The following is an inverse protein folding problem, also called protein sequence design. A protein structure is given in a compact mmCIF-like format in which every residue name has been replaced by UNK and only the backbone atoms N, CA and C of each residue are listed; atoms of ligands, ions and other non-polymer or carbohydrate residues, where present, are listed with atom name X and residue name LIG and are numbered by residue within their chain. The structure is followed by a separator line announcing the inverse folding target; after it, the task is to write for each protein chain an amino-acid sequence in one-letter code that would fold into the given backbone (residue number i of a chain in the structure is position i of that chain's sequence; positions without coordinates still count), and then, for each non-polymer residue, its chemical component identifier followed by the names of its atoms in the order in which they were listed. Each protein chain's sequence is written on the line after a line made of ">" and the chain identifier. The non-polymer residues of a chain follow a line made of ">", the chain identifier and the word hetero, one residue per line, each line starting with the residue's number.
data_IF_630433879159
#
_entry.id   IF_630433879159
#
_cell.length_a   1.000
_cell.length_b   1.000
_cell.length_c   1.000
_cell.angle_alpha   90.00
_cell.angle_beta   90.00
_cell.angle_gamma   90.00
#
_symmetry.space_group_name_H-M   'P 1'
#
loop_
_entity.id
_entity.type
_entity.pdbx_description
1 polymer ?
#
# COMPACT_ATOMS: atom_id res chain seq x y z
N UNK A 1 -9.24 9.90 -1.68
CA UNK A 1 -9.53 9.54 -3.02
C UNK A 1 -8.81 10.34 -3.63
N UNK A 2 -8.98 11.69 -4.38
CA UNK A 2 -8.45 12.58 -5.61
C UNK A 2 -7.35 12.53 -4.86
N UNK A 3 -7.57 13.69 -3.62
CA UNK A 3 -6.29 14.00 -3.73
C UNK A 3 -4.41 13.20 -3.44
N UNK A 4 -5.07 12.13 -2.56
CA UNK A 4 -3.71 11.43 -2.39
C UNK A 4 -3.64 10.20 -3.63
N UNK A 5 -4.50 10.03 -4.79
CA UNK A 5 -4.14 9.18 -5.41
C UNK A 5 -3.93 9.77 -7.06
N UNK A 6 -4.05 10.66 -7.20
CA UNK A 6 -3.69 11.67 -7.92
C UNK A 6 -2.76 12.84 -8.58
N UNK A 7 -2.78 13.48 -6.95
CA UNK A 7 -1.60 14.68 -6.88
C UNK A 7 0.06 13.79 -6.64
N UNK A 8 -0.38 13.17 -5.62
CA UNK A 8 0.60 12.77 -4.90
C UNK A 8 1.97 11.96 -5.61
N UNK A 9 1.10 11.06 -6.39
CA UNK A 9 2.04 10.24 -7.50
C UNK A 9 2.53 11.32 -8.37
N UNK A 10 2.21 12.88 -8.87
CA UNK A 10 2.22 13.55 -9.87
C UNK A 10 3.81 14.23 -9.31
N UNK A 11 3.55 14.33 -7.45
CA UNK A 11 5.11 14.60 -7.19
C UNK A 11 6.52 13.65 -7.35
N UNK A 12 6.20 12.26 -8.20
CA UNK A 12 6.97 11.30 -8.78
C UNK A 12 7.59 11.91 -9.89
N UNK A 13 6.86 12.55 -10.54
CA UNK A 13 7.64 12.86 -11.93
C UNK A 13 9.11 13.69 -11.88
N UNK A 14 9.36 14.04 -11.05
CA UNK A 14 10.28 14.88 -10.39
C UNK A 14 11.62 13.66 -9.63
N UNK A 15 12.44 14.15 -10.61
CA UNK A 15 13.87 12.86 -10.24
C UNK A 15 13.98 13.34 -8.88
N UNK A 16 14.18 14.72 -8.19
CA UNK A 16 14.65 14.82 -6.83
C UNK A 16 13.86 13.81 -5.81
N UNK A 17 12.53 13.63 -6.01
CA UNK A 17 11.27 13.30 -5.07
C UNK A 17 11.90 11.63 -5.41
N UNK A 18 11.57 10.95 -6.68
CA UNK A 18 11.73 9.22 -6.80
C UNK A 18 13.10 8.84 -6.11
N UNK A 19 14.54 9.81 -6.23
CA UNK A 19 15.95 9.08 -5.97
C UNK A 19 16.28 9.24 -4.49
N UNK A 20 15.17 9.98 -3.71
CA UNK A 20 14.98 9.98 -2.33
C UNK A 20 14.45 9.21 -1.55
N UNK A 21 14.56 8.30 -0.63
CA UNK A 21 14.06 7.32 0.15
C UNK A 21 13.13 8.26 1.04
N UNK A 22 13.91 9.14 1.66
CA UNK A 22 13.12 9.40 2.96
C UNK A 22 11.93 10.27 2.24
N UNK A 23 11.90 10.99 1.27
CA UNK A 23 11.00 11.57 0.16
C UNK A 23 9.66 10.41 -0.04
N UNK A 24 9.94 9.08 -0.24
CA UNK A 24 9.36 8.05 -0.78
C UNK A 24 8.41 7.80 0.48
N UNK A 25 9.32 7.68 1.58
CA UNK A 25 8.34 6.85 2.76
C UNK A 25 7.19 7.54 3.01
N UNK A 26 6.87 8.95 3.16
CA UNK A 26 5.45 9.43 3.65
C UNK A 26 4.97 9.13 2.33
N UNK A 27 5.59 9.65 1.03
CA UNK A 27 4.34 9.38 -0.23
C UNK A 27 3.71 7.84 -0.70
N UNK A 28 4.61 7.04 -0.23
CA UNK A 28 3.98 5.53 -0.17
C UNK A 28 2.49 4.94 0.63
N UNK A 29 2.97 5.53 1.97
CA UNK A 29 1.89 5.61 3.08
C UNK A 29 0.81 6.16 2.58
N UNK A 30 0.83 8.02 1.93
CA UNK A 30 -0.37 8.75 1.19
C UNK A 30 -1.08 8.58 0.45
N UNK A 31 -0.19 7.43 -0.94
CA UNK A 31 -0.88 6.62 -1.90
C UNK A 31 -1.74 5.25 -1.07
N UNK A 32 -0.97 4.58 -0.31
CA UNK A 32 -2.12 3.31 0.10
C UNK A 32 -3.24 3.83 1.29
N UNK A 33 -2.94 5.09 1.77
CA UNK A 33 -4.37 5.46 2.87
C UNK A 33 -5.18 6.14 1.68
N UNK A 34 -4.79 6.45 0.41
CA UNK A 34 -6.14 6.98 -0.68
C UNK A 34 -6.49 6.02 -1.43
N UNK A 35 -5.90 5.13 -1.76
CA UNK A 35 -6.20 3.70 -2.15
C UNK A 35 -7.28 3.03 -1.42
N UNK A 36 -6.86 2.70 -0.10
CA UNK A 36 -8.06 2.08 0.92
C UNK A 36 -8.98 3.24 0.90
N UNK A 37 -8.84 4.56 0.98
CA UNK A 37 -10.35 5.80 1.17
C UNK A 37 -10.92 5.40 -0.39
N UNK A 38 -10.38 5.46 -1.65
CA UNK A 38 -10.97 5.32 -2.96
C UNK A 38 -12.11 3.70 -2.98
N UNK A 39 -11.70 2.73 -2.09
CA UNK A 39 -12.13 1.15 -2.06
C UNK A 39 -13.21 1.63 -1.03
N UNK A 40 -13.17 2.64 0.10
CA UNK A 40 -14.31 2.89 1.24
C UNK A 40 -15.52 3.66 0.34
N UNK A 41 -14.54 4.66 -0.28
CA UNK A 41 -16.34 5.54 -1.15
C UNK A 41 -16.91 4.84 -1.66
N UNK A 42 -16.36 3.67 -2.97
CA UNK A 42 -16.70 3.26 -3.88
C UNK A 42 -17.66 2.37 -3.11
N UNK A 43 -17.93 1.89 -1.74
CA UNK A 43 -18.56 0.86 -1.44
C UNK A 43 -19.75 1.45 -0.91
N UNK A 44 -19.12 2.58 0.09
CA UNK A 44 -20.05 3.73 0.86
C UNK A 44 -20.92 4.25 -0.08
N UNK A 45 -20.80 4.90 -0.59
CA UNK A 45 -21.63 6.08 -1.86
C UNK A 45 -22.53 5.23 -2.79
N UNK A 46 -21.59 4.11 -2.80
CA UNK A 46 -23.24 3.31 -4.08
C UNK A 46 -23.85 2.85 -3.35
N UNK A 47 -24.10 2.19 -2.14
CA UNK A 47 -24.97 1.73 -1.05
C UNK A 47 -25.70 2.29 -0.21
N UNK A 48 -24.91 3.56 0.41
CA UNK A 48 -25.94 4.54 1.14
C UNK A 48 -26.87 5.47 0.21
N UNK A 49 -27.30 5.31 -1.01
CA UNK A 49 -28.10 6.02 -1.81
C UNK A 49 -28.64 5.04 -3.03
N UNK A 50 -29.70 3.96 -2.32
CA UNK A 50 -29.86 2.59 -3.43
C UNK A 50 -31.48 3.72 -4.24
N UNK A 51 -31.62 2.83 -4.84
CA UNK A 51 -32.70 3.22 -5.93
C UNK A 51 -34.22 3.48 -4.80
N UNK A 52 -34.61 2.84 -4.03
CA UNK A 52 -35.46 3.47 -3.07
C UNK A 52 -35.23 4.58 -1.65
N UNK A 53 -35.81 5.45 -2.01
CA UNK A 53 -35.32 6.69 -0.84
C UNK A 53 -35.79 6.21 0.50
N UNK A 54 -36.46 5.39 0.74
CA UNK A 54 -36.80 4.99 2.16
C UNK A 54 -35.74 3.97 2.78
N UNK A 55 -34.85 3.35 1.96
CA UNK A 55 -33.60 2.19 2.14
C UNK A 55 -32.19 3.30 2.38
N UNK A 56 -32.72 4.19 2.20
CA UNK A 56 -31.00 5.64 2.68
C UNK A 56 -30.96 5.78 4.15
N UNK A 57 -30.00 5.46 4.22
CA UNK A 57 -29.24 4.76 5.76
C UNK A 57 -27.48 5.25 5.52
N UNK A 58 -27.37 5.54 6.95
CA UNK A 58 -25.64 6.24 7.01
C UNK A 58 -24.75 5.56 7.38
N UNK A 59 -24.19 5.06 6.86
CA UNK A 59 -23.17 4.23 7.80
C UNK A 59 -22.13 4.78 8.19
N UNK A 60 -22.21 4.62 9.42
CA UNK A 60 -21.11 4.90 10.89
C UNK A 60 -20.54 3.29 11.29
N UNK A 61 -19.34 3.42 11.15
CA UNK A 61 -18.13 2.24 11.71
C UNK A 61 -18.07 1.91 13.06
N UNK A 62 -18.46 1.07 13.31
CA UNK A 62 -18.56 0.76 15.09
C UNK A 62 -17.42 0.03 15.57
N UNK A 63 -16.51 0.60 16.32
CA UNK A 63 -15.08 0.33 17.47
C UNK A 63 -14.70 -0.80 16.99
N UNK A 64 -15.81 -2.04 16.58
CA UNK A 64 -15.50 -3.98 16.18
C UNK A 64 -15.05 -3.78 15.22
N UNK A 65 -15.02 -3.06 14.30
CA UNK A 65 -14.80 -2.97 12.77
C UNK A 65 -13.71 -2.56 12.77
N UNK A 66 -13.34 -1.51 13.17
CA UNK A 66 -12.03 -1.06 13.08
C UNK A 66 -11.23 -1.56 14.01
N UNK A 67 -11.28 -2.36 14.84
CA UNK A 67 -10.58 -3.50 15.79
C UNK A 67 -10.48 -4.35 14.92
N UNK A 68 -11.32 -4.86 14.20
CA UNK A 68 -11.26 -5.83 12.90
C UNK A 68 -9.75 -5.62 12.08
N UNK A 69 -9.86 -4.09 11.56
CA UNK A 69 -8.75 -3.24 11.09
C UNK A 69 -7.85 -3.46 11.30
N UNK A 70 -7.47 -2.77 12.64
CA UNK A 70 -6.30 -3.04 13.46
C UNK A 70 -5.61 -4.25 13.40
N UNK A 71 -6.61 -5.40 13.48
CA UNK A 71 -6.08 -6.47 14.10
C UNK A 71 -5.50 -7.17 12.74
N UNK A 72 -6.12 -6.75 11.78
CA UNK A 72 -5.95 -7.61 10.13
C UNK A 72 -4.03 -6.81 9.83
N UNK A 73 -3.67 -5.44 10.61
CA UNK A 73 -2.29 -4.89 10.37
C UNK A 73 -2.05 -6.28 11.16
N UNK A 74 -2.04 -6.17 12.56
CA UNK A 74 -1.23 -6.90 13.56
C UNK A 74 -0.74 -8.11 13.33
N UNK A 75 -2.28 -8.99 12.64
CA UNK A 75 -1.51 -10.13 12.40
C UNK A 75 -0.92 -10.47 11.24
N UNK A 76 -0.83 -9.10 9.69
CA UNK A 76 -0.17 -9.40 8.61
C UNK A 76 1.66 -9.16 9.19
N UNK A 77 1.43 -7.79 9.97
CA UNK A 77 3.15 -7.75 10.72
C UNK A 77 3.14 -8.85 11.53
N UNK A 78 2.58 -9.68 12.33
CA UNK A 78 3.16 -11.17 12.99
C UNK A 78 3.79 -11.88 12.04
N UNK A 79 3.07 -12.23 11.28
CA UNK A 79 3.40 -13.17 10.47
C UNK A 79 4.81 -12.55 9.36
N UNK A 80 4.47 -11.29 9.05
CA UNK A 80 5.72 -10.72 8.37
C UNK A 80 6.97 -10.98 8.81
N UNK A 81 7.05 -10.80 10.31
CA UNK A 81 8.27 -10.87 11.00
C UNK A 81 8.42 -12.11 11.68
N UNK A 82 7.83 -13.31 12.02
CA UNK A 82 7.98 -14.49 11.46
C UNK A 82 8.75 -15.44 10.50
N UNK A 83 8.14 -14.93 9.07
CA UNK A 83 8.88 -14.77 7.66
C UNK A 83 10.29 -14.35 7.86
N UNK A 84 10.35 -13.10 8.14
CA UNK A 84 12.05 -12.52 8.03
C UNK A 84 13.25 -13.16 9.20
N UNK A 85 12.01 -13.84 9.79
CA UNK A 85 13.41 -14.35 11.33
C UNK A 85 13.57 -16.10 10.91
N UNK A 86 11.94 -16.34 9.91
CA UNK A 86 13.03 -17.71 10.09
C UNK A 86 13.38 -18.28 8.77
N UNK A 87 12.57 -17.00 7.84
CA UNK A 87 12.90 -17.35 5.80
C UNK A 87 13.88 -16.35 5.63
N UNK A 88 15.12 -17.05 4.67
CA UNK A 88 15.77 -15.78 3.67
C UNK A 88 14.65 -14.79 2.94
N UNK A 89 14.95 -13.26 3.39
CA UNK A 89 13.90 -12.46 2.84
C UNK A 89 14.68 -12.27 1.53
N UNK A 90 15.55 -12.78 1.04
CA UNK A 90 16.29 -12.71 -0.81
C UNK A 90 16.34 -14.33 -1.02
N UNK A 91 15.66 -14.20 -2.12
CA UNK A 91 16.35 -15.35 -3.01
C UNK A 91 18.03 -15.37 -3.44
N UNK A 92 18.34 -15.89 -2.74
CA UNK A 92 19.87 -16.28 -3.08
C UNK A 92 20.20 -16.95 -4.49
N UNK A 93 19.38 -18.10 -5.04
CA UNK A 93 19.60 -18.97 -6.07
C UNK A 93 19.29 -17.33 -7.33
N UNK A 94 18.65 -16.76 -7.20
CA UNK A 94 18.55 -15.93 -8.32
C UNK A 94 19.35 -14.65 -8.97
N UNK A 95 20.04 -14.36 -7.08
CA UNK A 95 20.64 -12.96 -7.10
C UNK A 95 21.81 -13.59 -7.51
N UNK A 96 22.64 -14.92 -7.10
CA UNK A 96 24.03 -15.53 -7.97
C UNK A 96 23.54 -15.85 -9.03
N UNK A 97 22.67 -16.20 -10.04
CA UNK A 97 22.70 -16.06 -11.40
C UNK A 97 22.68 -14.75 -12.11
N UNK A 98 22.15 -13.45 -11.57
CA UNK A 98 22.37 -12.29 -11.93
C UNK A 98 23.62 -11.02 -11.65
N UNK A 99 24.06 -12.07 -10.53
CA UNK A 99 25.68 -11.56 -10.24
C UNK A 99 26.68 -11.53 -11.11
N UNK A 100 26.78 -12.62 -11.66
CA UNK A 100 27.95 -13.05 -12.94
C UNK A 100 27.96 -12.21 -14.10
N UNK A 101 26.34 -11.33 -14.82
CA UNK A 101 26.07 -10.86 -15.66
C UNK A 101 26.39 -9.17 -15.09
N UNK A 102 26.60 -9.06 -13.82
CA UNK A 102 26.40 -7.36 -13.55
C UNK A 102 28.27 -7.29 -13.43
N UNK A 103 28.88 -7.99 -13.29
CA UNK A 103 31.11 -8.34 -13.06
C UNK A 103 31.09 -8.13 -14.77
N UNK A 104 30.24 -8.69 -15.41
CA UNK A 104 31.26 -9.01 -16.71
C UNK A 104 30.71 -7.43 -17.52
N UNK A 105 29.82 -6.56 -17.24
CA UNK A 105 29.73 -5.02 -17.40
C UNK A 105 30.40 -3.99 -17.35
N UNK A 106 31.13 -4.31 -15.65
CA UNK A 106 32.24 -3.41 -15.33
C UNK A 106 33.52 -3.34 -14.77
N UNK A 107 33.99 -5.04 -15.76
CA UNK A 107 35.03 -4.94 -16.12
C UNK A 107 36.24 -5.14 -17.96
N UNK A 108 35.12 -4.33 -18.25
CA UNK A 108 36.01 -3.67 -19.77
C UNK A 108 36.14 -2.18 -19.77
#
# INVERSE_FOLDING_TARGET
>A
MFLCNVIVPQLLWFRKVRTTPLILFPISIAINIGMWFERFVIVVTSLHRDFLPSSWSYYSPTWVEVGIFLGSFGLFFTCFFLFCRFLPVIAIGEVKGVLHHGREAHGA
#
